data_IF_459705381237
#
_entry.id   IF_459705381237
#
_cell.length_a   1.000
_cell.length_b   1.000
_cell.length_c   1.000
_cell.angle_alpha   90.00
_cell.angle_beta   90.00
_cell.angle_gamma   90.00
#
_symmetry.space_group_name_H-M   'P 1'
#
loop_
_entity.id
_entity.type
_entity.pdbx_description
1 polymer ?
#
# COMPACT_ATOMS: atom_id res chain seq x y z
N UNK A 1 13.53 -24.05 20.95
CA UNK A 1 12.39 -22.68 20.70
C UNK A 1 12.38 -22.01 19.64
N UNK A 2 13.08 -21.79 18.78
CA UNK A 2 13.11 -20.99 17.41
C UNK A 2 13.55 -21.70 16.52
N UNK A 3 12.53 -22.43 15.29
CA UNK A 3 13.16 -23.09 14.27
C UNK A 3 14.37 -22.21 12.93
N UNK A 4 14.87 -22.87 12.91
CA UNK A 4 16.25 -22.74 11.96
C UNK A 4 16.01 -21.25 11.06
N UNK A 5 16.64 -20.31 10.72
CA UNK A 5 16.23 -19.26 9.74
C UNK A 5 16.36 -19.94 8.54
N UNK A 6 15.52 -19.91 7.47
CA UNK A 6 15.95 -20.40 5.87
C UNK A 6 15.66 -18.94 5.04
N UNK A 7 16.04 -18.75 3.80
CA UNK A 7 16.08 -18.24 2.72
C UNK A 7 14.65 -18.05 2.09
N UNK A 8 14.06 -17.08 1.21
CA UNK A 8 12.92 -16.54 0.24
C UNK A 8 12.97 -17.89 -0.34
N UNK A 9 12.62 -18.62 -1.05
CA UNK A 9 12.42 -19.98 -1.81
C UNK A 9 13.54 -21.41 -1.19
N UNK A 10 13.87 -21.69 -0.22
CA UNK A 10 14.46 -22.59 0.62
C UNK A 10 12.99 -23.75 0.51
N UNK A 11 13.50 -24.67 0.11
CA UNK A 11 12.47 -25.80 0.61
C UNK A 11 12.74 -26.50 1.78
N UNK A 12 11.87 -26.39 2.60
CA UNK A 12 11.64 -26.59 4.06
C UNK A 12 11.12 -28.29 4.19
N UNK A 13 10.61 -28.42 3.91
CA UNK A 13 10.30 -30.11 3.65
C UNK A 13 9.27 -30.60 2.64
N UNK A 14 8.34 -31.85 3.05
CA UNK A 14 7.96 -32.27 2.11
C UNK A 14 6.24 -32.10 2.71
N UNK A 15 4.83 -31.57 2.05
CA UNK A 15 3.61 -32.52 3.02
C UNK A 15 3.66 -33.83 3.61
N UNK A 16 3.31 -34.16 4.67
CA UNK A 16 3.38 -34.89 5.60
C UNK A 16 2.72 -36.11 4.95
N UNK A 17 2.35 -37.16 5.23
CA UNK A 17 1.93 -38.25 4.46
C UNK A 17 0.26 -38.68 4.73
N UNK A 18 -0.11 -38.37 5.75
CA UNK A 18 -1.77 -37.87 6.41
C UNK A 18 -1.95 -36.73 5.79
N UNK A 19 -1.80 -36.11 5.03
CA UNK A 19 -2.09 -34.44 4.31
C UNK A 19 -2.08 -35.07 3.44
N UNK A 20 -1.51 -35.68 2.44
CA UNK A 20 -1.61 -36.49 1.06
C UNK A 20 -2.28 -37.58 0.96
N UNK A 21 -2.85 -38.22 1.96
CA UNK A 21 -3.66 -39.04 1.98
C UNK A 21 -5.48 -38.34 2.03
N UNK A 22 -5.27 -37.08 3.25
CA UNK A 22 -6.64 -36.57 3.28
C UNK A 22 -6.63 -35.59 1.84
N UNK A 23 -5.97 -35.08 1.38
CA UNK A 23 -5.91 -34.30 -0.13
C UNK A 23 -6.37 -35.22 -1.44
N UNK A 24 -5.52 -36.23 -1.19
CA UNK A 24 -5.84 -37.68 -2.28
C UNK A 24 -4.35 -36.80 -3.32
N UNK A 25 -3.39 -36.04 -3.14
CA UNK A 25 -2.59 -36.34 -3.72
C UNK A 25 -0.88 -36.65 -3.67
N UNK A 26 -0.12 -36.86 -4.49
CA UNK A 26 1.22 -37.15 -4.25
C UNK A 26 2.20 -35.97 -2.85
N UNK A 27 3.45 -36.70 -2.88
CA UNK A 27 3.67 -35.55 -1.97
C UNK A 27 4.16 -34.69 -2.67
N UNK A 28 4.39 -33.38 -2.35
CA UNK A 28 4.94 -31.38 -2.54
C UNK A 28 5.56 -31.24 -1.41
N UNK A 29 7.17 -30.82 -2.27
CA UNK A 29 7.46 -30.00 -1.62
C UNK A 29 6.80 -28.65 -0.74
N UNK A 30 7.44 -28.45 0.17
CA UNK A 30 7.33 -26.86 0.91
C UNK A 30 8.13 -26.40 0.81
N UNK A 31 7.82 -25.11 0.59
CA UNK A 31 8.93 -23.76 -0.10
C UNK A 31 8.87 -23.12 0.93
N UNK A 32 9.30 -22.39 1.80
CA UNK A 32 9.32 -21.20 2.65
C UNK A 32 9.41 -19.82 1.61
N UNK A 33 7.93 -19.16 1.33
CA UNK A 33 8.33 -17.83 0.63
C UNK A 33 8.37 -16.35 1.07
N UNK A 34 8.57 -15.32 0.76
CA UNK A 34 9.28 -14.20 0.91
C UNK A 34 8.77 -13.85 2.51
N UNK A 35 8.65 -14.82 3.36
CA UNK A 35 8.25 -14.22 5.17
C UNK A 35 6.56 -14.21 5.06
N UNK A 36 6.14 -12.82 5.00
CA UNK A 36 4.78 -12.68 5.16
C UNK A 36 4.19 -12.03 3.48
N UNK A 37 2.73 -11.52 3.41
CA UNK A 37 2.43 -11.79 2.03
C UNK A 37 2.49 -10.21 1.55
N UNK A 38 2.92 -9.12 2.16
CA UNK A 38 3.49 -7.80 1.59
C UNK A 38 4.71 -8.64 1.33
N UNK A 39 5.37 -9.01 1.62
CA UNK A 39 6.82 -9.25 0.96
C UNK A 39 6.55 -10.08 -0.25
N UNK A 40 5.65 -11.03 -0.51
CA UNK A 40 5.55 -11.57 -1.97
C UNK A 40 4.60 -10.84 -2.55
N UNK A 41 3.82 -9.85 -2.37
CA UNK A 41 3.67 -8.95 -3.04
C UNK A 41 4.51 -7.76 -3.60
N UNK A 42 5.70 -7.76 -3.00
CA UNK A 42 6.45 -6.49 -3.65
C UNK A 42 7.38 -7.39 -4.05
N UNK A 43 7.60 -8.84 -4.03
CA UNK A 43 8.08 -9.78 -5.15
C UNK A 43 7.24 -9.55 -6.39
N UNK A 44 5.92 -9.26 -6.56
CA UNK A 44 5.42 -9.59 -7.82
C UNK A 44 5.31 -8.20 -8.29
N UNK A 45 5.94 -6.97 -7.86
CA UNK A 45 5.52 -5.56 -8.36
C UNK A 45 6.39 -5.55 -10.34
N UNK A 46 5.88 -5.63 -10.97
CA UNK A 46 6.04 -5.57 -12.51
C UNK A 46 7.11 -4.47 -12.66
N UNK A 47 8.15 -4.19 -12.01
CA UNK A 47 9.29 -3.05 -12.04
C UNK A 47 10.33 -3.56 -12.84
N UNK A 48 10.80 -2.98 -14.30
CA UNK A 48 11.71 -3.29 -15.18
C UNK A 48 13.32 -3.04 -14.61
N UNK A 49 13.50 -2.02 -13.16
CA UNK A 49 14.27 -1.64 -12.38
C UNK A 49 13.93 -1.27 -11.03
N UNK A 50 15.39 -0.88 -9.97
CA UNK A 50 15.08 -0.42 -9.19
C UNK A 50 15.05 1.58 -8.61
N UNK A 51 14.66 1.72 -9.83
CA UNK A 51 13.99 3.35 -10.35
C UNK A 51 12.62 3.59 -9.24
N UNK A 52 11.62 2.59 -8.34
CA UNK A 52 10.40 2.77 -8.41
C UNK A 52 10.40 2.99 -6.06
N UNK A 53 9.46 3.11 -6.23
CA UNK A 53 8.60 2.96 -4.38
C UNK A 53 7.60 1.92 -5.15
N UNK A 54 7.23 1.02 -4.07
CA UNK A 54 6.10 0.68 -3.87
C UNK A 54 4.68 0.87 -2.85
N UNK A 55 3.49 0.54 -3.04
CA UNK A 55 2.55 0.87 -2.25
C UNK A 55 1.71 -0.18 -1.99
N UNK A 56 1.76 -1.02 -1.15
CA UNK A 56 0.46 -2.54 -0.91
C UNK A 56 -0.18 -1.51 -0.14
N UNK A 57 -1.18 -1.34 -1.05
CA UNK A 57 -2.48 -0.48 -0.35
C UNK A 57 -4.06 -1.10 -0.16
N UNK A 58 -4.02 -0.97 0.86
CA UNK A 58 -5.10 -1.97 1.57
C UNK A 58 -5.65 -1.10 3.21
N UNK A 59 -6.47 -2.08 3.79
CA UNK A 59 -6.76 -1.65 5.20
C UNK A 59 -5.77 -0.71 5.35
N UNK A 60 -4.61 -1.50 5.50
CA UNK A 60 -3.21 -0.71 6.46
C UNK A 60 -2.36 -0.41 4.62
N UNK A 61 -1.91 0.64 4.54
CA UNK A 61 -0.87 0.72 3.13
C UNK A 61 0.35 0.91 3.62
N UNK A 62 1.24 -0.04 2.81
CA UNK A 62 2.62 -0.29 3.46
C UNK A 62 3.34 0.45 2.19
N UNK A 63 4.00 1.35 2.42
CA UNK A 63 4.91 2.49 0.90
C UNK A 63 6.21 1.97 1.54
N UNK A 64 6.98 1.73 0.69
CA UNK A 64 8.46 1.48 0.65
C UNK A 64 9.05 1.62 -0.41
N UNK A 65 10.76 1.04 -0.22
CA UNK A 65 11.83 1.10 -1.49
C UNK A 65 12.56 -0.49 -1.15
N UNK A 66 13.30 -0.93 -2.26
CA UNK A 66 14.15 -2.39 -1.59
C UNK A 66 15.53 -1.35 -1.87
N UNK A 67 16.33 -1.76 -0.74
CA UNK A 67 17.26 -1.78 -0.55
C UNK A 67 18.35 -2.75 -0.88
N UNK A 68 19.60 -2.86 -1.04
CA UNK A 68 21.09 -4.24 -0.61
C UNK A 68 21.38 -4.05 0.22
N UNK A 69 20.84 -3.50 1.41
CA UNK A 69 20.84 -3.23 3.01
C UNK A 69 19.90 -2.66 4.20
N UNK A 70 20.30 -3.16 5.16
CA UNK A 70 19.23 -2.23 6.21
C UNK A 70 19.87 -1.11 6.46
N UNK A 71 19.30 0.04 6.39
CA UNK A 71 19.19 1.67 6.34
C UNK A 71 18.79 1.95 7.81
N UNK A 72 20.22 1.93 8.51
CA UNK A 72 19.47 2.46 10.19
C UNK A 72 20.54 3.80 10.47
N UNK A 73 19.68 4.81 10.12
CA UNK A 73 20.17 6.65 10.49
C UNK A 73 18.73 7.41 11.40
N UNK A 74 18.92 8.58 11.74
CA UNK A 74 18.23 9.64 12.32
C UNK A 74 16.80 9.48 11.70
N UNK A 75 16.85 9.40 10.33
CA UNK A 75 15.47 9.68 9.57
C UNK A 75 14.62 8.27 9.59
N UNK A 76 15.31 7.23 9.65
CA UNK A 76 14.63 5.85 9.78
C UNK A 76 14.18 5.74 11.00
N UNK A 77 14.71 5.91 12.20
CA UNK A 77 14.69 6.06 14.18
C UNK A 77 12.86 7.46 13.96
N UNK A 78 13.31 8.67 13.39
CA UNK A 78 12.04 9.64 13.12
C UNK A 78 10.79 8.94 12.60
N UNK A 79 10.55 8.40 11.51
CA UNK A 79 9.88 8.59 10.53
C UNK A 79 9.19 7.01 10.78
N UNK A 80 9.59 6.48 11.56
CA UNK A 80 9.48 5.17 12.31
C UNK A 80 9.22 3.86 11.26
N UNK A 81 11.00 4.40 10.75
CA UNK A 81 10.93 3.34 8.94
C UNK A 81 11.30 1.52 9.58
N UNK A 82 10.42 0.30 9.09
CA UNK A 82 10.96 -0.81 9.41
C UNK A 82 12.04 -1.18 8.14
N UNK A 83 12.98 -1.99 8.45
CA UNK A 83 13.77 -2.61 8.07
C UNK A 83 13.41 -4.35 7.96
N UNK A 84 12.83 -4.61 6.70
CA UNK A 84 12.01 -6.26 6.68
C UNK A 84 12.96 -6.81 5.70
N UNK A 85 13.43 -8.16 5.59
CA UNK A 85 13.98 -8.92 4.57
C UNK A 85 13.21 -9.40 2.88
N UNK A 86 13.80 -9.16 1.90
CA UNK A 86 13.05 -9.25 0.76
C UNK A 86 13.95 -10.71 0.51
N UNK A 87 13.29 -10.49 -1.00
CA UNK A 87 13.71 -11.42 -1.74
C UNK A 87 15.30 -11.49 -2.41
N UNK A 88 16.28 -12.43 -2.71
CA UNK A 88 17.48 -12.42 -2.99
C UNK A 88 18.44 -11.40 -2.38
N UNK A 89 18.03 -11.36 -0.91
CA UNK A 89 19.17 -10.99 -0.17
C UNK A 89 18.98 -9.04 -0.32
N UNK A 90 18.27 -8.66 -0.91
CA UNK A 90 17.49 -7.37 -0.49
C UNK A 90 16.37 -7.07 0.53
N UNK A 91 16.61 -5.47 1.19
CA UNK A 91 15.73 -5.77 2.14
C UNK A 91 14.64 -4.20 1.88
N UNK A 92 13.28 -4.65 2.31
CA UNK A 92 12.35 -3.58 2.27
C UNK A 92 12.08 -3.25 3.30
N UNK A 93 12.74 -1.30 2.63
CA UNK A 93 12.30 -0.47 3.48
C UNK A 93 11.16 0.83 3.52
N UNK A 94 10.50 0.03 4.63
CA UNK A 94 8.44 0.89 4.27
C UNK A 94 8.45 1.45 6.12
N UNK A 95 7.67 1.79 5.80
CA UNK A 95 6.48 2.64 6.34
C UNK A 95 4.93 2.05 6.49
N UNK A 96 4.41 1.99 7.87
CA UNK A 96 3.02 1.88 7.86
C UNK A 96 2.48 3.02 7.76
N UNK A 97 1.39 2.68 7.37
CA UNK A 97 0.13 4.06 7.02
C UNK A 97 -1.08 3.42 7.42
N UNK A 98 -1.93 4.16 7.69
CA UNK A 98 -3.40 3.67 8.57
C UNK A 98 -3.86 4.36 6.76
N UNK A 99 -4.42 3.14 5.90
CA UNK A 99 -4.94 2.92 5.31
C UNK A 99 -6.27 3.00 4.54
N UNK A 100 -7.12 2.25 4.10
CA UNK A 100 -8.38 2.49 3.54
C UNK A 100 -9.09 2.36 4.94
N UNK A 101 -8.91 1.81 5.92
CA UNK A 101 -9.23 1.48 7.17
C UNK A 101 -10.28 2.53 7.45
N UNK A 102 -9.97 4.23 7.35
CA UNK A 102 -10.71 5.18 7.73
C UNK A 102 -12.26 4.89 6.81
N UNK A 103 -12.08 4.32 5.71
CA UNK A 103 -13.19 4.44 4.92
C UNK A 103 -14.15 3.23 5.08
N UNK A 104 -13.24 2.14 5.47
CA UNK A 104 -13.85 1.12 5.79
C UNK A 104 -14.73 1.71 6.91
N UNK A 105 -14.18 1.86 7.91
CA UNK A 105 -14.87 1.99 9.20
C UNK A 105 -16.42 2.88 8.80
N UNK A 106 -16.33 4.24 7.98
CA UNK A 106 -17.24 5.05 7.45
C UNK A 106 -18.46 3.65 7.15
N UNK A 107 -18.15 3.37 6.23
CA UNK A 107 -19.00 2.48 5.57
C UNK A 107 -19.53 1.25 6.22
N UNK A 108 -18.84 0.85 6.99
CA UNK A 108 -19.29 0.21 8.39
C UNK A 108 -20.32 0.54 9.04
N UNK A 109 -19.99 1.80 9.29
CA UNK A 109 -20.80 2.26 10.17
C UNK A 109 -22.69 2.77 9.22
N UNK A 110 -22.45 3.69 8.29
CA UNK A 110 -23.49 3.90 6.96
C UNK A 110 -24.32 2.77 7.55
N UNK A 111 -23.47 1.64 6.46
CA UNK A 111 -24.29 0.25 6.88
C UNK A 111 -25.48 -0.43 7.91
N UNK A 112 -24.79 -0.14 8.98
CA UNK A 112 -25.45 0.04 9.99
C UNK A 112 -26.94 0.73 10.30
N UNK A 113 -26.87 1.94 9.74
CA UNK A 113 -27.44 2.87 9.61
C UNK A 113 -28.64 2.98 8.40
N UNK A 114 -28.32 1.77 6.99
CA UNK A 114 -29.65 1.29 6.38
C UNK A 114 -28.85 1.84 4.92
N UNK A 115 -27.73 2.41 5.08
CA UNK A 115 -27.17 2.97 3.43
C UNK A 115 -25.66 1.70 2.99
N UNK A 116 -26.06 1.84 1.73
CA UNK A 116 -24.96 0.71 1.11
C UNK A 116 -24.37 1.63 0.07
N UNK A 117 -23.30 1.45 -0.13
CA UNK A 117 -22.61 2.27 -1.60
C UNK A 117 -21.42 1.12 -1.98
N UNK A 118 -21.97 0.75 -3.36
CA UNK A 118 -21.04 0.54 -4.34
C UNK A 118 -19.82 0.71 -4.32
N UNK A 119 -18.64 0.62 -4.71
CA UNK A 119 -17.36 1.31 -4.95
C UNK A 119 -17.65 2.44 -6.18
N UNK A 120 -18.21 2.30 -7.30
CA UNK A 120 -19.14 3.17 -8.79
C UNK A 120 -19.40 4.32 -7.97
N UNK A 121 -20.30 4.05 -6.88
CA UNK A 121 -21.38 5.09 -6.01
C UNK A 121 -20.23 5.58 -5.59
N UNK A 122 -19.29 5.45 -4.61
CA UNK A 122 -18.64 5.66 -3.49
C UNK A 122 -17.49 6.82 -4.63
N UNK A 123 -17.37 6.30 -5.81
CA UNK A 123 -16.38 7.60 -6.64
C UNK A 123 -16.89 8.41 -6.95
N UNK A 124 -18.45 8.26 -7.56
CA UNK A 124 -19.23 9.40 -8.01
C UNK A 124 -19.53 10.65 -6.61
N UNK A 125 -19.77 9.86 -5.58
CA UNK A 125 -20.02 10.82 -4.21
C UNK A 125 -18.88 11.75 -4.30
N UNK A 126 -17.73 11.16 -4.26
CA UNK A 126 -16.44 11.60 -3.92
C UNK A 126 -16.21 12.94 -4.71
N UNK A 127 -16.15 12.45 -5.85
CA UNK A 127 -15.66 13.40 -7.16
C UNK A 127 -17.02 14.47 -6.65
N UNK A 128 -18.83 14.44 -6.95
CA UNK A 128 -19.18 15.36 -6.53
C UNK A 128 -19.13 16.51 -5.72
N UNK A 129 -18.48 15.86 -4.46
CA UNK A 129 -17.88 16.77 -3.09
C UNK A 129 -16.85 17.70 -3.36
N UNK A 130 -17.17 18.72 -2.82
CA UNK A 130 -16.09 19.65 -3.28
C UNK A 130 -14.91 19.50 -2.82
N UNK A 131 -13.31 19.42 -3.95
CA UNK A 131 -12.17 19.59 -3.28
C UNK A 131 -11.56 19.54 -2.06
N UNK A 132 -10.91 19.37 -1.92
CA UNK A 132 -9.71 19.90 -0.71
C UNK A 132 -10.54 20.91 0.68
N UNK A 133 -11.83 20.38 0.49
CA UNK A 133 -12.39 21.04 2.10
C UNK A 133 -11.62 21.25 3.17
N UNK A 134 -11.69 20.05 3.70
CA UNK A 134 -10.64 19.84 4.88
C UNK A 134 -9.82 18.40 4.86
N UNK A 135 -8.96 18.49 5.91
CA UNK A 135 -7.65 17.44 5.47
C UNK A 135 -7.73 16.58 6.97
N UNK A 136 -7.86 15.14 7.10
CA UNK A 136 -7.04 14.61 8.15
C UNK A 136 -5.74 14.26 8.28
N UNK A 137 -4.94 13.56 9.54
CA UNK A 137 -4.10 13.03 9.35
C UNK A 137 -4.16 11.64 9.46
N UNK A 138 -4.14 10.63 8.27
CA UNK A 138 -5.05 9.40 8.33
C UNK A 138 -3.99 8.57 9.84
N UNK A 139 -2.94 8.90 9.98
CA UNK A 139 -1.99 8.48 11.40
C UNK A 139 -2.48 8.72 12.62
N UNK A 140 -3.25 9.89 12.85
CA UNK A 140 -3.68 10.37 14.22
C UNK A 140 -3.94 9.41 15.02
N UNK A 141 -3.38 9.18 15.94
CA UNK A 141 -4.12 8.16 17.38
C UNK A 141 -6.14 8.79 17.11
N UNK A 142 -6.35 9.44 17.25
CA UNK A 142 -8.08 9.74 17.06
C UNK A 142 -8.55 8.47 16.58
N UNK A 143 -7.70 8.15 15.04
CA UNK A 143 -8.31 6.49 14.21
C UNK A 143 -8.13 5.61 14.09
N UNK A 144 -7.25 5.20 15.06
CA UNK A 144 -6.37 4.18 15.19
C UNK A 144 -8.05 2.82 15.22
N UNK A 145 -8.44 3.35 16.57
CA UNK A 145 -9.99 2.52 16.51
C UNK A 145 -11.40 2.81 17.40
N UNK A 146 -11.55 4.38 16.61
CA UNK A 146 -12.51 4.78 17.40
C UNK A 146 -14.40 4.49 17.32
N UNK A 147 -15.14 4.71 18.13
CA UNK A 147 -16.06 3.80 17.95
C UNK A 147 -17.31 4.16 17.08
N UNK A 148 -16.68 5.50 16.41
CA UNK A 148 -17.86 6.17 15.46
C UNK A 148 -16.55 6.93 14.55
N UNK A 149 -16.24 6.55 13.68
CA UNK A 149 -15.31 7.29 11.90
C UNK A 149 -15.43 8.67 11.73
N UNK A 150 -16.99 8.37 11.59
CA UNK A 150 -17.35 9.56 10.98
C UNK A 150 -17.44 10.87 12.18
N UNK A 151 -17.52 10.61 13.43
CA UNK A 151 -17.28 10.93 14.51
C UNK A 151 -16.31 11.94 14.57
N UNK A 152 -14.64 10.78 14.88
CA UNK A 152 -13.82 11.33 15.08
C UNK A 152 -13.24 12.32 13.95
N UNK A 153 -13.51 12.00 13.01
CA UNK A 153 -13.47 13.07 11.69
C UNK A 153 -13.53 14.23 12.01
N UNK A 154 -15.03 14.43 12.33
CA UNK A 154 -15.57 15.60 13.01
C UNK A 154 -15.03 16.43 13.98
N UNK A 155 -14.77 15.30 14.88
CA UNK A 155 -13.74 15.98 16.34
C UNK A 155 -12.15 16.07 15.81
N UNK A 156 -11.44 15.66 14.98
CA UNK A 156 -10.17 16.08 14.50
C UNK A 156 -10.40 17.33 13.54
N UNK A 157 -11.38 17.30 12.82
CA UNK A 157 -11.78 18.63 12.04
C UNK A 157 -11.86 19.96 13.36
N UNK A 158 -12.65 20.14 14.11
CA UNK A 158 -13.16 20.82 14.93
C UNK A 158 -11.73 21.56 15.89
N UNK A 159 -10.68 20.17 16.22
CA UNK A 159 -9.60 20.64 16.97
C UNK A 159 -8.44 20.99 16.20
N UNK A 160 -8.72 20.68 14.67
CA UNK A 160 -7.58 21.34 13.64
C UNK A 160 -8.39 23.03 13.48
N UNK A 161 -9.57 23.14 13.04
CA UNK A 161 -9.90 24.83 12.79
C UNK A 161 -10.66 24.96 11.60
N UNK A 162 -10.90 23.22 11.18
CA UNK A 162 -11.85 23.13 10.08
C UNK A 162 -13.23 22.85 9.90
N UNK A 163 -13.56 23.40 8.85
CA UNK A 163 -15.24 22.82 8.52
C UNK A 163 -14.83 20.83 8.30
N UNK A 164 -16.32 20.60 9.24
CA UNK A 164 -16.41 18.97 9.06
C UNK A 164 -17.32 18.91 8.09
N UNK A 165 -16.84 17.38 7.42
CA UNK A 165 -18.01 17.05 6.10
C UNK A 165 -19.43 16.67 6.62
N UNK A 166 -20.20 16.83 5.68
CA UNK A 166 -21.61 17.23 6.61
C UNK A 166 -22.00 15.72 5.26
N UNK A 167 -21.74 15.61 4.45
CA UNK A 167 -22.05 14.49 2.90
C UNK A 167 -20.98 13.35 3.63
N UNK A 168 -21.79 12.19 2.84
CA UNK A 168 -21.14 10.72 2.79
C UNK A 168 -19.64 10.90 1.65
N UNK A 169 -20.27 11.96 0.45
CA UNK A 169 -19.48 12.25 -0.27
C UNK A 169 -18.37 13.31 0.13
N UNK A 170 -18.63 13.84 0.87
CA UNK A 170 -17.15 14.97 1.58
C UNK A 170 -16.48 14.20 2.35
N UNK A 171 -17.07 13.33 3.37
CA UNK A 171 -16.33 12.08 4.20
C UNK A 171 -15.11 11.06 3.37
N UNK A 172 -15.81 10.54 2.29
CA UNK A 172 -14.98 10.10 1.24
C UNK A 172 -14.08 10.90 0.35
N UNK A 173 -14.53 12.10 0.09
CA UNK A 173 -13.34 12.85 -0.26
C UNK A 173 -12.30 13.60 0.63
N UNK A 174 -12.79 13.82 1.86
CA UNK A 174 -11.78 13.89 2.40
C UNK A 174 -10.33 12.77 2.71
N UNK A 175 -10.97 11.09 2.70
CA UNK A 175 -10.28 10.77 2.97
C UNK A 175 -9.28 10.24 2.38
N UNK A 176 -10.07 10.09 1.00
CA UNK A 176 -8.90 9.87 -0.55
C UNK A 176 -7.81 11.14 -0.37
N UNK A 177 -8.29 12.36 -0.51
CA UNK A 177 -7.27 13.16 -0.73
C UNK A 177 -6.41 13.39 0.52
N UNK A 178 -6.82 12.96 1.64
CA UNK A 178 -5.70 13.12 2.89
C UNK A 178 -4.88 11.84 2.75
N UNK A 179 -5.45 10.76 2.14
CA UNK A 179 -4.54 9.54 2.10
C UNK A 179 -3.25 10.18 0.66
N UNK A 180 -3.91 10.48 -0.05
CA UNK A 180 -2.86 10.53 -1.39
C UNK A 180 -1.59 11.54 -1.27
N UNK A 181 -1.89 12.53 -0.03
CA UNK A 181 -1.16 13.84 0.67
C UNK A 181 -0.47 13.45 1.55
N UNK A 182 -0.88 12.06 2.37
CA UNK A 182 -0.02 11.34 2.98
C UNK A 182 0.91 10.08 2.19
N UNK A 183 0.37 10.09 1.82
CA UNK A 183 1.85 9.23 0.34
C UNK A 183 2.60 10.04 0.03
N UNK A 184 2.49 11.06 -0.68
CA UNK A 184 3.57 12.47 -0.88
C UNK A 184 4.10 12.57 0.30
N UNK A 185 4.20 12.50 1.62
CA UNK A 185 4.43 12.90 2.82
C UNK A 185 5.55 11.98 2.96
N UNK A 186 5.06 10.28 3.13
CA UNK A 186 6.12 9.32 2.96
C UNK A 186 6.63 8.72 2.10
N UNK A 187 6.85 9.53 0.56
CA UNK A 187 7.42 9.25 -0.45
C UNK A 187 8.61 10.48 -0.33
N UNK A 188 8.24 11.48 -0.29
CA UNK A 188 9.36 12.45 0.11
C UNK A 188 10.06 12.10 1.26
N UNK A 189 9.99 11.33 2.41
CA UNK A 189 11.30 10.72 2.91
C UNK A 189 11.74 9.57 2.68
N UNK A 190 11.16 8.52 1.80
CA UNK A 190 11.92 7.50 0.62
C UNK A 190 12.64 8.29 -0.16
N UNK A 191 12.19 9.35 -1.13
CA UNK A 191 13.23 10.09 -1.82
C UNK A 191 15.03 10.46 -1.63
N UNK A 192 14.54 10.78 -0.02
CA UNK A 192 15.90 11.35 0.73
C UNK A 192 16.90 9.88 1.47
N UNK A 193 16.13 8.74 1.51
CA UNK A 193 16.66 6.79 1.66
C UNK A 193 17.01 6.60 0.68
N UNK A 194 16.46 6.73 -0.68
CA UNK A 194 16.53 5.85 -1.17
C UNK A 194 18.44 5.91 -2.31
N UNK A 195 19.10 5.12 -2.15
CA UNK A 195 20.41 5.22 -3.73
C UNK A 195 19.93 5.46 -5.16
N UNK A 196 18.76 4.98 -5.42
CA UNK A 196 18.35 5.06 -6.58
C UNK A 196 17.41 6.17 -6.97
N UNK A 197 16.96 6.79 -7.82
CA UNK A 197 15.80 7.78 -7.93
C UNK A 197 15.01 7.62 -7.83
N UNK A 198 13.51 7.84 -7.62
CA UNK A 198 12.04 7.51 -7.53
C UNK A 198 11.68 7.83 -8.87
N UNK A 199 11.05 6.83 -9.85
CA UNK A 199 11.01 7.77 -10.95
C UNK A 199 9.10 7.37 -10.88
N UNK A 200 8.85 6.32 -10.28
CA UNK A 200 7.27 5.68 -10.34
C UNK A 200 6.83 5.23 -8.80
N UNK A 201 5.53 5.13 -8.64
CA UNK A 201 4.68 4.13 -7.53
C UNK A 201 4.29 3.36 -7.78
N UNK A 202 4.59 2.16 -8.04
CA UNK A 202 3.93 0.75 -7.76
C UNK A 202 2.85 0.70 -6.77
N UNK A 203 1.50 0.71 -7.56
CA UNK A 203 0.12 0.39 -5.85
C UNK A 203 0.13 -1.06 -6.58
N UNK A 204 -0.02 -2.30 -5.41
CA UNK A 204 -0.14 -3.15 -5.54
C UNK A 204 -1.31 -3.55 -4.55
N UNK A 205 -1.63 -4.80 -4.77
CA UNK A 205 -3.35 -5.72 -3.56
C UNK A 205 -4.51 -4.74 -4.18
N UNK A 206 -5.38 -4.96 -2.87
CA UNK A 206 -6.67 -5.09 -3.67
C UNK A 206 -6.89 -3.24 -3.30
N UNK A 207 -5.97 -2.82 -2.87
CA UNK A 207 -6.20 -0.90 -3.04
C UNK A 207 -5.66 -0.48 -4.46
N UNK A 208 -4.75 -1.31 -5.51
CA UNK A 208 -4.38 -1.27 -6.59
C UNK A 208 -6.04 -0.48 -7.59
N UNK A 209 -6.69 -1.84 -7.48
CA UNK A 209 -8.48 -1.27 -7.76
C UNK A 209 -9.14 -0.19 -7.23
N UNK A 210 -8.27 0.95 -6.81
CA UNK A 210 -9.07 1.88 -6.23
C UNK A 210 -8.64 3.25 -7.18
N UNK A 211 -9.41 3.13 -8.61
CA UNK A 211 -8.77 3.89 -9.13
C UNK A 211 -8.94 5.87 -9.10
N UNK A 212 -10.29 5.88 -8.29
CA UNK A 212 -9.92 7.39 -7.73
C UNK A 212 -8.68 7.68 -7.29
N UNK A 213 -8.80 6.97 -6.00
CA UNK A 213 -7.70 7.08 -4.94
C UNK A 213 -5.86 6.69 -5.69
N UNK A 214 -6.03 6.02 -6.64
CA UNK A 214 -4.41 5.91 -7.49
C UNK A 214 -4.47 7.44 -8.54
N UNK A 215 -5.75 7.41 -9.12
CA UNK A 215 -5.01 9.16 -9.73
C UNK A 215 -5.14 10.30 -8.69
N UNK A 216 -5.53 10.11 -7.53
CA UNK A 216 -5.44 11.58 -6.17
C UNK A 216 -4.05 11.14 -5.91
N UNK A 217 -3.43 10.00 -5.85
CA UNK A 217 -1.91 9.74 -5.51
C UNK A 217 -0.88 9.77 -6.61
N UNK A 218 -1.34 9.66 -7.57
CA UNK A 218 -0.78 10.10 -9.04
C UNK A 218 -0.68 11.87 -9.17
N UNK A 219 -1.39 12.24 -8.78
CA UNK A 219 -1.37 13.77 -8.90
C UNK A 219 -0.40 14.45 -7.09
N UNK A 220 -0.94 14.00 -6.21
CA UNK A 220 -0.10 14.32 -5.08
C UNK A 220 1.04 13.89 -5.02
N UNK A 221 1.77 12.69 -5.44
CA UNK A 221 2.88 12.53 -5.19
C UNK A 221 3.96 13.21 -6.98
N UNK A 222 3.46 13.39 -7.55
CA UNK A 222 3.95 14.14 -9.05
C UNK A 222 4.29 13.02 -9.71
N UNK A 223 4.28 12.08 -9.68
CA UNK A 223 4.98 11.16 -10.74
C UNK A 223 3.81 9.85 -10.87
N UNK A 224 4.22 9.16 -11.78
CA UNK A 224 2.95 8.13 -12.74
C UNK A 224 3.03 6.99 -11.49
N UNK A 225 1.72 6.40 -11.77
CA UNK A 225 1.52 5.74 -10.71
C UNK A 225 0.89 4.36 -11.75
N UNK A 226 2.05 2.95 -11.31
CA UNK A 226 1.24 1.77 -11.97
C UNK A 226 0.89 0.72 -10.19
N UNK A 227 -0.77 0.96 -11.47
CA UNK A 227 -1.64 -0.06 -10.31
C UNK A 227 -1.95 -1.31 -10.85
N UNK A 228 -1.18 -2.28 -9.90
CA UNK A 228 -1.22 -3.72 -10.20
C UNK A 228 -0.12 -4.56 -10.01
N UNK A 229 -0.48 -6.44 -9.96
CA UNK A 229 -1.53 -6.47 -9.59
C UNK A 229 -2.13 -6.40 -8.54
N UNK A 230 -3.28 -6.97 -8.60
CA UNK A 230 -4.19 -6.85 -7.46
C UNK A 230 -4.66 -7.96 -6.38
N UNK A 231 -4.11 -9.16 -7.12
CA UNK A 231 -3.63 -10.61 -6.05
C UNK A 231 -2.20 -10.70 -6.14
N UNK A 232 -1.58 -9.46 -6.17
CA UNK A 232 0.34 -9.22 -5.99
C UNK A 232 0.62 -10.66 -4.39
N UNK A 233 0.19 -10.57 -3.50
CA UNK A 233 0.35 -12.04 -2.74
C UNK A 233 0.99 -12.89 -3.33
N UNK A 234 -0.52 -13.22 -4.13
CA UNK A 234 -0.37 -14.71 -4.77
C UNK A 234 0.50 -14.91 -5.52
N UNK A 235 0.71 -13.91 -6.68
CA UNK A 235 1.35 -13.95 -7.57
C UNK A 235 3.14 -14.19 -7.17
N UNK A 236 3.23 -13.20 -6.23
CA UNK A 236 4.77 -13.38 -5.64
C UNK A 236 4.72 -14.78 -4.83
N UNK A 237 4.02 -14.94 -4.26
CA UNK A 237 4.11 -16.32 -3.85
C UNK A 237 4.54 -17.46 -4.50
N UNK A 238 3.75 -17.37 -5.77
CA UNK A 238 3.62 -18.94 -6.65
C UNK A 238 5.21 -18.66 -7.74
N UNK A 239 5.57 -16.98 -7.41
CA UNK A 239 6.45 -16.85 -8.57
C UNK A 239 8.12 -17.55 -8.06
N UNK A 240 8.18 -17.12 -6.34
CA UNK A 240 9.29 -17.31 -5.35
C UNK A 240 8.91 -19.14 -5.64
N UNK A 241 7.83 -20.12 -5.64
CA UNK A 241 7.78 -21.70 -5.32
C UNK A 241 8.14 -21.90 -7.42
N UNK A 242 7.91 -21.53 -8.37
CA UNK A 242 8.54 -21.45 -9.59
C UNK A 242 9.85 -20.93 -9.67
N UNK A 243 10.91 -20.05 -8.53
CA UNK A 243 12.17 -20.05 -8.47
C UNK A 243 12.76 -20.91 -7.81
N UNK A 244 12.07 -21.48 -6.86
CA UNK A 244 12.53 -22.82 -5.94
C UNK A 244 12.21 -24.03 -7.28
N UNK A 245 11.73 -24.01 -8.36
CA UNK A 245 11.77 -25.07 -9.01
C UNK A 245 12.28 -24.79 -10.30
N UNK A 246 13.74 -24.17 -10.30
CA UNK A 246 13.99 -23.73 -11.28
C UNK A 246 13.69 -23.29 -12.75
N UNK A 247 12.34 -22.47 -12.39
CA UNK A 247 11.99 -22.60 -14.00
C UNK A 247 11.86 -20.67 -13.93
N UNK A 248 12.18 -20.03 -13.05
CA UNK A 248 13.37 -18.35 -13.32
C UNK A 248 14.31 -18.98 -11.98
N UNK A 249 15.22 -17.48 -12.26
CA UNK A 249 16.09 -17.48 -11.32
C UNK A 249 16.84 -16.39 -10.50
N UNK A 250 15.61 -15.34 -10.67
CA UNK A 250 16.11 -13.87 -10.32
C UNK A 250 14.88 -13.09 -9.89
N UNK A 251 14.94 -12.65 -8.90
CA UNK A 251 13.84 -12.10 -8.54
C UNK A 251 13.09 -10.81 -10.04
N UNK A 252 14.18 -10.23 -10.82
CA UNK A 252 14.09 -9.63 -11.89
C UNK A 252 13.32 -10.55 -12.49
N UNK A 253 13.70 -11.62 -12.87
CA UNK A 253 13.00 -12.83 -13.90
C UNK A 253 11.70 -13.12 -13.51
N UNK A 254 11.76 -12.77 -12.07
CA UNK A 254 10.03 -13.16 -11.81
C UNK A 254 9.24 -12.06 -12.60
N UNK A 255 9.68 -10.59 -12.23
CA UNK A 255 9.12 -9.40 -12.49
C UNK A 255 8.61 -9.40 -13.67
N UNK A 256 9.75 -9.85 -14.87
CA UNK A 256 9.83 -9.84 -15.95
C UNK A 256 8.67 -10.76 -16.50
N UNK A 257 8.49 -12.26 -16.02
CA UNK A 257 6.93 -13.02 -16.70
C UNK A 257 6.06 -12.25 -16.15
N UNK A 258 5.83 -11.39 -14.80
CA UNK A 258 4.62 -10.77 -14.36
C UNK A 258 4.62 -9.55 -15.06
N UNK A 259 5.22 -8.80 -15.71
CA UNK A 259 4.81 -7.35 -16.50
C UNK A 259 4.49 -7.91 -17.61
N UNK A 260 4.60 -9.13 -18.63
CA UNK A 260 4.11 -9.62 -19.82
C UNK A 260 2.80 -10.29 -19.48
N UNK A 261 2.67 -10.89 -18.14
CA UNK A 261 1.33 -11.74 -18.18
C UNK A 261 -0.07 -10.96 -16.93
N UNK A 262 0.17 -9.71 -16.81
CA UNK A 262 -0.23 -8.60 -16.18
C UNK A 262 -0.44 -7.31 -16.67
N UNK A 263 -1.82 -6.96 -16.60
CA UNK A 263 -1.87 -5.68 -17.33
C UNK A 263 -2.16 -4.70 -16.02
N UNK A 264 -1.61 -3.89 -16.12
CA UNK A 264 -2.06 -2.95 -14.71
C UNK A 264 -2.03 -1.42 -15.25
N UNK A 265 -3.13 -0.81 -14.37
CA UNK A 265 -3.52 0.89 -14.48
C UNK A 265 -2.80 1.72 -14.85
N UNK A 266 -2.20 2.93 -15.85
CA UNK A 266 -1.45 3.68 -15.66
C UNK A 266 -1.95 4.78 -15.58
N UNK A 267 -1.64 5.67 -14.35
CA UNK A 267 -2.30 7.27 -14.21
C UNK A 267 -0.94 8.21 -14.01
N UNK A 268 -0.96 8.91 -14.93
CA UNK A 268 -0.66 9.74 -15.26
C UNK A 268 -0.86 11.34 -13.88
N UNK A 269 0.34 11.84 -13.71
CA UNK A 269 -0.34 13.18 -12.77
C UNK A 269 -0.94 13.98 -13.77
N UNK A 270 -1.61 15.10 -13.02
CA UNK A 270 -2.67 15.81 -13.83
C UNK A 270 -2.87 17.01 -12.30
N UNK A 271 -3.21 18.38 -12.83
CA UNK A 271 -3.51 19.41 -11.85
C UNK A 271 -2.63 19.69 -10.21
N UNK A 272 -1.04 19.71 -10.84
CA UNK A 272 0.29 19.60 -10.02
C UNK A 272 0.01 20.94 -9.12
N UNK A 273 -0.30 21.98 -9.80
CA UNK A 273 -0.52 23.26 -8.95
C UNK A 273 -1.54 23.47 -7.84
N UNK A 274 -2.71 22.43 -8.14
CA UNK A 274 -3.64 22.30 -7.38
C UNK A 274 -3.52 21.39 -5.94
N UNK A 275 -2.79 20.48 -6.43
CA UNK A 275 -2.40 19.42 -5.43
C UNK A 275 -0.60 19.75 -4.78
N UNK A 276 -0.10 20.44 -5.53
CA UNK A 276 1.31 21.11 -4.37
C UNK A 276 0.25 22.80 -3.48
N UNK A 277 -1.00 23.23 -3.49
CA UNK A 277 -1.37 23.96 -2.89
C UNK A 277 -2.14 23.46 -1.78
N UNK A 278 -3.06 22.06 -1.88
CA UNK A 278 -3.29 21.34 -1.19
C UNK A 278 -2.28 20.75 0.16
N UNK A 279 -0.98 20.49 -0.85
CA UNK A 279 -0.02 19.74 0.10
C UNK A 279 0.17 20.68 1.15
N UNK A 280 0.85 21.72 0.82
CA UNK A 280 1.05 22.92 1.67
C UNK A 280 0.23 23.10 2.36
N UNK A 281 -1.04 23.33 2.06
CA UNK A 281 -2.33 23.36 3.54
C UNK A 281 -2.31 22.15 4.33
N UNK A 282 -2.43 21.04 3.78
CA UNK A 282 -2.36 19.55 4.44
C UNK A 282 -1.15 19.83 5.33
N UNK A 283 0.04 20.00 5.26
CA UNK A 283 1.11 19.90 6.28
C UNK A 283 0.81 21.00 7.14
N UNK A 284 0.31 22.09 7.05
CA UNK A 284 -0.01 23.16 7.84
C UNK A 284 -1.12 22.57 9.24
N UNK A 285 -2.13 21.91 8.70
CA UNK A 285 -3.20 21.45 9.65
C UNK A 285 -2.56 20.07 10.65
N UNK A 286 -1.83 19.25 9.65
CA UNK A 286 -1.50 18.34 10.40
C UNK A 286 -0.32 18.53 11.72
N UNK A 287 0.31 19.68 11.73
CA UNK A 287 1.75 20.39 12.11
C UNK A 287 0.08 20.68 13.63
N UNK A 288 -0.88 21.09 14.07
CA UNK A 288 -1.73 21.42 15.11
C UNK A 288 -2.12 20.24 15.67
#
# INVERSE_FOLDING_TARGET
LFADMVEPGAKVGMLTEDLCEELQIESVPVIAVAGHDTASAVAAVPAANKNFAYLSSGTWSLMGIETDGPVVNEKTTHYNITNEGGVDGTIRLLKNITGMWIVEQCLKKWHKEGTDYTYPQMVELAQAARPFACFINPDDPGFTNPQDMPKAICEYCARTGQNAPQTHGEFIRVIFESLALKYREVLDVFRELSVNPIEKLHIIGGGSRNKLLNQFTSNAIGLPVVAGPSEASSIGNIMLQAKAAGVVSTLQEMRNVISVNVEPDYFSPADAEVWNEAYQKYISIIKK
#
